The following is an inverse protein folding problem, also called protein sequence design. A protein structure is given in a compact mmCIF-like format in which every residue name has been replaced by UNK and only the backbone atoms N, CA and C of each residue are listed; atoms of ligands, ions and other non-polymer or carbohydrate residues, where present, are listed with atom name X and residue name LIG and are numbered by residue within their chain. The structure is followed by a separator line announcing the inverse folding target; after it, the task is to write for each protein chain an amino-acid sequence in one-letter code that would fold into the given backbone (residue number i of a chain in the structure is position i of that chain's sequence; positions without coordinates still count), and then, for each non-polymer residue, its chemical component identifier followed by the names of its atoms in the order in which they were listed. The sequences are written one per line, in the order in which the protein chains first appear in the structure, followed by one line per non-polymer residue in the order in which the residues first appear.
data_IF_132672153628
#
_entry.id   IF_132672153628
#
_cell.length_a   1.000
_cell.length_b   1.000
_cell.length_c   1.000
_cell.angle_alpha   90.00
_cell.angle_beta   90.00
_cell.angle_gamma   90.00
#
_symmetry.space_group_name_H-M   'P 1'
#
loop_
_entity.id
_entity.type
_entity.pdbx_description
1 polymer ?
#
# COMPACT_ATOMS: atom_id res chain seq x y z
N UNK A 1 -12.37 22.66 -13.40
CA UNK A 1 -12.57 21.63 -13.25
C UNK A 1 -13.54 21.59 -12.41
N UNK A 2 -14.78 20.89 -11.99
CA UNK A 2 -15.89 20.41 -11.10
C UNK A 2 -15.00 19.56 -10.54
N UNK A 3 -14.76 19.74 -8.81
CA UNK A 3 -14.10 18.63 -7.96
C UNK A 3 -15.40 18.55 -6.88
N UNK A 4 -16.52 18.40 -7.82
CA UNK A 4 -17.98 18.10 -6.83
C UNK A 4 -17.58 16.37 -6.25
N UNK A 5 -17.17 15.48 -7.12
CA UNK A 5 -16.81 14.00 -6.37
C UNK A 5 -15.88 13.94 -5.33
N UNK A 6 -14.95 14.94 -5.74
CA UNK A 6 -13.49 14.95 -5.28
C UNK A 6 -14.11 15.29 -3.36
N UNK A 7 -14.66 16.02 -3.51
CA UNK A 7 -15.41 16.68 -2.47
C UNK A 7 -16.21 15.82 -1.48
N UNK A 8 -16.76 14.83 -2.33
CA UNK A 8 -17.60 13.96 -1.89
C UNK A 8 -16.68 12.49 -1.18
N UNK A 9 -15.65 12.27 -2.03
CA UNK A 9 -14.37 11.42 -1.37
C UNK A 9 -14.13 11.60 0.10
N UNK A 10 -13.61 12.77 -0.11
CA UNK A 10 -13.06 13.65 1.00
C UNK A 10 -13.81 13.43 2.43
N UNK A 11 -15.01 13.86 2.17
CA UNK A 11 -16.37 13.79 3.07
C UNK A 11 -16.53 12.23 3.97
N UNK A 12 -15.88 11.31 2.85
CA UNK A 12 -16.50 9.90 3.32
C UNK A 12 -15.33 9.35 4.21
N UNK A 13 -13.79 9.64 3.68
CA UNK A 13 -12.79 8.98 3.99
C UNK A 13 -11.65 9.77 5.16
N UNK A 14 -11.43 11.41 4.92
CA UNK A 14 -10.66 11.74 5.31
C UNK A 14 -11.02 12.07 7.18
N UNK A 15 -11.82 11.73 7.68
CA UNK A 15 -12.51 11.47 9.09
C UNK A 15 -11.98 9.85 9.41
N UNK A 16 -11.67 9.27 8.41
CA UNK A 16 -11.20 7.60 9.11
C UNK A 16 -9.63 7.72 8.89
N UNK A 17 -8.47 8.65 8.40
CA UNK A 17 -7.66 8.40 7.96
C UNK A 17 -6.60 9.31 9.16
N UNK A 18 -7.48 9.97 10.42
CA UNK A 18 -6.53 10.61 11.23
C UNK A 18 -5.32 11.40 11.00
N UNK A 19 -5.66 11.78 9.71
CA UNK A 19 -5.01 13.09 9.14
C UNK A 19 -5.54 14.15 9.24
N UNK A 20 -4.67 15.05 9.66
CA UNK A 20 -5.39 16.43 9.76
C UNK A 20 -6.66 17.15 9.24
N UNK A 21 -6.59 18.38 8.73
CA UNK A 21 -7.40 19.29 7.98
C UNK A 21 -6.76 18.72 6.49
N UNK A 22 -7.67 18.34 5.55
CA UNK A 22 -7.63 18.27 4.11
C UNK A 22 -6.78 19.13 3.81
N UNK A 23 -5.86 18.95 3.06
CA UNK A 23 -4.83 19.75 1.99
C UNK A 23 -6.12 20.13 1.04
N UNK A 24 -5.97 21.96 0.41
CA UNK A 24 -6.62 22.06 -0.44
C UNK A 24 -6.50 21.37 -1.67
N UNK A 25 -8.18 21.54 -2.32
CA UNK A 25 -8.13 20.61 -3.28
C UNK A 25 -7.69 21.76 -4.42
N UNK A 26 -6.41 21.53 -5.08
CA UNK A 26 -5.48 22.44 -6.00
C UNK A 26 -6.02 21.76 -7.66
N UNK A 27 -5.79 22.87 -8.67
CA UNK A 27 -5.95 22.81 -9.96
C UNK A 27 -4.51 22.05 -10.21
N UNK A 28 -3.90 21.39 -9.34
CA UNK A 28 -2.29 20.74 -9.97
C UNK A 28 -2.32 19.73 -11.11
N UNK A 29 -3.54 19.89 -12.21
CA UNK A 29 -3.69 18.78 -13.05
C UNK A 29 -2.25 19.25 -14.02
N UNK A 30 -1.13 18.42 -13.58
CA UNK A 30 -0.03 17.91 -14.50
C UNK A 30 -0.80 17.95 -15.91
N UNK A 31 0.12 17.97 -16.94
CA UNK A 31 -0.27 17.95 -18.57
C UNK A 31 -0.43 16.62 -18.82
N UNK A 32 -0.90 15.28 -17.74
CA UNK A 32 -1.45 14.05 -18.25
C UNK A 32 -2.35 13.89 -17.35
N UNK A 33 -2.79 14.49 -16.52
CA UNK A 33 -3.67 14.29 -15.97
C UNK A 33 -5.55 14.45 -16.60
N UNK A 34 -5.46 15.39 -17.60
CA UNK A 34 -6.56 15.67 -18.36
C UNK A 34 -6.58 14.42 -19.69
N UNK A 35 -5.50 13.51 -20.00
CA UNK A 35 -6.03 12.34 -20.61
C UNK A 35 -6.24 11.41 -20.07
N UNK A 36 -6.82 11.23 -19.05
CA UNK A 36 -7.37 9.88 -18.10
C UNK A 36 -8.81 10.57 -17.59
N UNK A 37 -9.41 11.56 -17.96
CA UNK A 37 -10.52 11.60 -17.84
C UNK A 37 -11.54 12.75 -16.33
N UNK A 38 -12.42 13.05 -16.75
CA UNK A 38 -12.80 13.73 -15.21
C UNK A 38 -12.94 13.30 -13.78
N UNK A 39 -13.45 11.96 -14.31
CA UNK A 39 -13.13 10.71 -13.09
C UNK A 39 -11.91 10.84 -12.32
N UNK A 40 -11.21 10.31 -13.55
CA UNK A 40 -10.00 10.30 -12.65
C UNK A 40 -8.85 11.40 -11.89
N UNK A 41 -9.42 12.33 -12.92
CA UNK A 41 -8.85 13.54 -12.24
C UNK A 41 -9.16 13.52 -10.62
N UNK A 42 -10.51 14.08 -10.62
CA UNK A 42 -11.59 14.46 -9.36
C UNK A 42 -10.36 12.93 -7.98
N UNK A 43 -10.31 11.64 -8.46
CA UNK A 43 -10.16 10.66 -7.47
C UNK A 43 -8.79 11.08 -7.54
N UNK A 44 -7.77 11.53 -8.44
CA UNK A 44 -6.09 11.59 -7.91
C UNK A 44 -6.20 12.90 -6.95
N UNK A 45 -7.30 14.11 -7.33
CA UNK A 45 -7.47 14.63 -6.52
C UNK A 45 -7.52 14.76 -5.24
N UNK A 46 -8.79 14.06 -5.19
CA UNK A 46 -9.05 13.84 -3.62
C UNK A 46 -7.79 12.71 -2.92
N UNK A 47 -7.26 12.19 -3.50
CA UNK A 47 -5.88 11.19 -2.94
C UNK A 47 -4.80 12.85 -2.49
N UNK A 48 -4.53 12.88 -3.45
CA UNK A 48 -3.56 14.27 -3.19
C UNK A 48 -4.19 15.31 -1.56
N UNK A 49 -5.07 15.62 -1.34
CA UNK A 49 -6.01 16.50 -0.81
C UNK A 49 -5.59 15.81 0.28
N UNK A 50 -6.18 14.01 0.44
CA UNK A 50 -5.73 13.26 1.85
C UNK A 50 -4.61 13.52 2.20
N UNK A 51 -3.56 13.90 1.66
CA UNK A 51 -2.03 14.01 2.24
C UNK A 51 -1.42 12.37 1.39
N UNK A 52 -1.69 11.95 0.55
CA UNK A 52 -0.87 10.99 0.14
C UNK A 52 -0.02 11.55 -1.22
N UNK A 53 1.60 10.97 -1.13
CA UNK A 53 2.52 11.40 -1.97
C UNK A 53 2.01 10.94 -3.21
N UNK A 54 2.85 11.72 -4.53
CA UNK A 54 2.23 11.35 -5.46
C UNK A 54 2.42 9.73 -6.11
N UNK A 55 3.23 9.18 -5.87
CA UNK A 55 3.39 7.74 -6.22
C UNK A 55 2.04 7.22 -5.78
N UNK A 56 1.82 7.25 -4.04
CA UNK A 56 0.63 6.57 -3.44
C UNK A 56 -0.52 7.27 -4.07
N UNK A 57 -0.59 8.39 -3.81
CA UNK A 57 -1.92 9.02 -4.69
C UNK A 57 -2.10 8.36 -6.11
N UNK A 58 -1.21 8.23 -6.80
CA UNK A 58 -1.64 7.37 -8.11
C UNK A 58 -1.73 6.34 -8.17
N UNK A 59 -1.40 5.65 -7.55
CA UNK A 59 -1.69 4.19 -7.08
C UNK A 59 -2.83 3.95 -6.83
N UNK A 60 -3.46 4.38 -5.55
CA UNK A 60 -4.54 4.73 -5.10
C UNK A 60 -5.60 5.03 -5.78
N UNK A 61 -5.71 5.94 -6.78
CA UNK A 61 -6.35 6.86 -8.19
C UNK A 61 -6.76 5.56 -8.94
N UNK A 62 -5.47 4.56 -9.49
CA UNK A 62 -5.37 3.78 -10.22
C UNK A 62 -6.55 2.58 -9.93
N UNK A 63 -6.25 2.07 -8.25
CA UNK A 63 -7.01 0.75 -7.66
C UNK A 63 -8.78 1.09 -7.83
N UNK A 64 -8.41 2.34 -7.27
CA UNK A 64 -10.34 2.74 -7.28
C UNK A 64 -11.13 2.87 -8.75
N UNK A 65 -10.24 3.55 -9.56
CA UNK A 65 -10.95 3.13 -10.91
C UNK A 65 -11.23 1.91 -11.31
N UNK A 66 -10.00 0.76 -11.48
CA UNK A 66 -9.74 -0.59 -11.48
C UNK A 66 -11.14 -1.19 -10.69
N UNK A 67 -11.54 -0.86 -9.48
CA UNK A 67 -12.65 -0.94 -8.66
C UNK A 67 -13.67 -0.46 -9.10
N UNK A 68 -13.97 0.20 -10.03
CA UNK A 68 -15.25 1.15 -10.40
C UNK A 68 -15.19 -0.38 -11.40
N UNK A 69 -14.10 -0.15 -12.60
CA UNK A 69 -14.68 -1.36 -13.83
C UNK A 69 -15.04 -2.44 -13.04
N UNK A 70 -14.57 -3.14 -12.14
CA UNK A 70 -14.74 -4.60 -11.96
C UNK A 70 -15.91 -4.60 -11.10
N UNK A 71 -16.92 -3.54 -10.26
CA UNK A 71 -18.06 -3.25 -9.99
C UNK A 71 -19.09 -2.40 -10.63
N UNK A 72 -18.62 -2.61 -11.74
CA UNK A 72 -19.70 -1.73 -13.24
C UNK A 72 -20.11 -0.72 -12.27
N UNK A 73 -19.66 -0.01 -11.28
CA UNK A 73 -19.90 1.62 -11.00
C UNK A 73 -18.58 2.24 -10.12
N UNK A 74 -18.75 3.49 -10.37
CA UNK A 74 -17.91 4.28 -9.03
C UNK A 74 -18.57 4.28 -8.00
N UNK A 75 -18.27 4.24 -6.65
CA UNK A 75 -18.77 4.11 -5.28
C UNK A 75 -17.75 5.39 -4.95
N UNK A 76 -17.89 6.58 -4.25
CA UNK A 76 -16.95 7.35 -3.89
C UNK A 76 -16.56 6.98 -2.17
N UNK A 77 -17.52 5.99 -1.51
CA UNK A 77 -17.63 5.70 -0.33
C UNK A 77 -16.90 4.52 -0.42
N UNK A 78 -16.64 3.72 -1.32
CA UNK A 78 -16.01 2.03 -1.29
C UNK A 78 -14.55 2.56 -1.43
N UNK A 79 -13.69 2.50 -0.54
CA UNK A 79 -12.38 2.13 -0.44
C UNK A 79 -11.78 1.30 -0.84
N UNK A 80 -10.85 1.58 -2.20
CA UNK A 80 -10.04 0.35 -2.40
C UNK A 80 -9.45 -0.92 -1.83
N UNK A 81 -9.80 -1.96 -1.65
CA UNK A 81 -9.02 -2.72 -0.75
C UNK A 81 -8.69 -4.08 -1.47
N UNK A 82 -9.28 -4.39 -2.69
CA UNK A 82 -8.87 -5.74 -2.93
C UNK A 82 -7.68 -5.70 -4.14
N UNK A 83 -6.83 -6.70 -3.54
CA UNK A 83 -5.67 -6.63 -3.98
C UNK A 83 -5.39 -7.11 -5.82
N UNK A 84 -6.64 -7.46 -6.31
CA UNK A 84 -6.21 -7.08 -7.69
C UNK A 84 -6.63 -5.29 -8.17
N UNK A 85 -7.43 -4.76 -7.76
CA UNK A 85 -7.47 -3.67 -8.13
C UNK A 85 -5.90 -2.85 -8.40
N UNK A 86 -4.86 -3.04 -7.32
CA UNK A 86 -4.07 -3.01 -7.19
C UNK A 86 -2.78 -3.11 -7.91
N UNK A 87 -3.12 -4.18 -9.12
CA UNK A 87 -2.18 -4.93 -9.64
C UNK A 87 -1.68 -5.83 -9.12
N UNK A 88 -2.54 -6.79 -8.10
CA UNK A 88 -1.59 -7.69 -7.03
C UNK A 88 -1.91 -9.03 -7.88
N UNK A 89 -1.24 -9.78 -8.55
CA UNK A 89 -2.06 -11.26 -8.98
C UNK A 89 -1.97 -11.87 -7.50
N UNK A 90 -3.17 -12.51 -7.18
CA UNK A 90 -3.59 -13.28 -5.92
C UNK A 90 -3.63 -14.96 -6.75
N UNK A 91 -3.26 -15.09 -8.36
CA UNK A 91 -3.75 -16.76 -8.40
C UNK A 91 -2.48 -17.25 -7.76
N UNK A 92 -2.34 -18.77 -8.01
CA UNK A 92 -1.23 -19.52 -7.78
C UNK A 92 0.12 -19.28 -8.59
N UNK A 93 1.47 -19.39 -8.18
CA UNK A 93 2.53 -18.80 -9.02
C UNK A 93 3.11 -19.91 -8.46
N UNK A 94 3.61 -20.46 -10.10
CA UNK A 94 5.18 -21.73 -9.42
C UNK A 94 6.24 -20.92 -8.89
N UNK A 95 6.50 -19.62 -9.07
CA UNK A 95 7.22 -19.05 -8.28
C UNK A 95 7.06 -17.73 -7.12
N UNK A 96 6.00 -18.03 -6.54
CA UNK A 96 5.57 -17.51 -5.35
C UNK A 96 6.50 -17.96 -4.22
N UNK A 97 6.43 -16.93 -3.12
CA UNK A 97 6.94 -17.34 -1.68
C UNK A 97 6.36 -18.64 -1.11
N UNK A 98 6.57 -18.99 -0.19
CA UNK A 98 5.86 -19.74 0.66
C UNK A 98 4.94 -19.53 1.37
N UNK A 99 3.45 -19.86 1.57
CA UNK A 99 2.92 -18.74 1.99
C UNK A 99 3.15 -18.66 3.47
N UNK A 100 3.33 -17.39 3.93
CA UNK A 100 3.14 -16.48 5.21
C UNK A 100 2.28 -17.63 6.15
N UNK A 101 2.58 -18.13 7.40
CA UNK A 101 1.61 -18.28 8.24
C UNK A 101 1.20 -17.30 8.79
N UNK A 102 -0.54 -17.06 9.34
CA UNK A 102 -1.78 -16.19 9.62
C UNK A 102 -1.18 -15.53 11.17
N UNK A 103 -0.62 -16.59 11.75
CA UNK A 103 -0.11 -16.15 13.12
C UNK A 103 1.35 -16.64 13.92
N UNK A 104 1.87 -15.87 13.65
CA UNK A 104 3.31 -15.44 13.56
C UNK A 104 3.74 -15.68 14.90
N UNK A 105 2.34 -15.34 15.84
CA UNK A 105 3.08 -15.07 17.04
C UNK A 105 4.09 -14.04 17.73
N UNK A 106 4.84 -14.16 18.73
CA UNK A 106 5.63 -13.03 19.15
C UNK A 106 7.32 -13.30 17.77
N UNK A 107 6.75 -12.40 17.35
CA UNK A 107 8.17 -12.26 15.99
C UNK A 107 9.48 -11.19 16.24
N UNK A 108 10.44 -11.90 16.31
CA UNK A 108 11.22 -11.71 16.90
C UNK A 108 12.52 -11.19 15.55
N UNK A 109 12.90 -9.66 15.66
CA UNK A 109 14.35 -9.49 14.63
C UNK A 109 15.33 -9.58 15.25
N UNK A 110 16.18 -9.99 14.43
CA UNK A 110 17.60 -10.31 15.03
C UNK A 110 18.49 -10.24 14.32
N UNK A 111 19.77 -9.22 15.02
CA UNK A 111 21.09 -8.90 14.34
C UNK A 111 21.83 -9.92 13.35
N UNK A 112 21.82 -11.05 14.46
CA UNK A 112 22.90 -12.39 13.73
C UNK A 112 22.30 -13.26 14.07
N UNK A 113 23.30 -14.50 13.50
CA UNK A 113 23.00 -16.06 13.38
C UNK A 113 23.00 -16.62 14.90
N UNK A 114 23.56 -16.06 16.14
CA UNK A 114 23.81 -16.54 17.49
C UNK A 114 22.55 -16.17 18.12
N UNK A 115 21.85 -15.21 17.83
CA UNK A 115 20.91 -14.69 18.60
C UNK A 115 19.48 -14.80 17.78
N UNK A 116 19.12 -15.38 16.76
CA UNK A 116 18.28 -16.37 15.33
C UNK A 116 18.84 -18.06 16.69
N UNK A 117 19.79 -18.57 16.95
CA UNK A 117 19.73 -19.59 17.64
C UNK A 117 18.93 -19.84 18.87
N UNK A 118 19.59 -18.49 19.49
CA UNK A 118 19.40 -18.63 20.90
C UNK A 118 17.69 -18.32 21.16
N UNK A 119 16.88 -17.17 20.61
CA UNK A 119 15.36 -16.94 20.26
C UNK A 119 14.54 -18.10 20.13
N UNK A 120 15.30 -19.17 18.90
CA UNK A 120 14.80 -20.24 18.60
C UNK A 120 14.66 -21.23 19.47
N UNK A 121 15.79 -21.52 20.65
CA UNK A 121 15.82 -22.21 21.52
C UNK A 121 15.18 -22.04 22.64
N UNK A 122 14.70 -20.50 22.93
CA UNK A 122 13.58 -20.18 23.87
C UNK A 122 12.63 -20.25 23.51
N UNK A 123 12.06 -20.99 22.46
CA UNK A 123 10.65 -21.41 21.74
C UNK A 123 10.29 -19.65 21.19
N UNK A 124 11.23 -18.83 20.66
CA UNK A 124 9.92 -17.63 20.14
C UNK A 124 9.94 -18.38 19.02
N UNK A 125 8.58 -18.15 18.47
CA UNK A 125 7.79 -19.33 17.33
C UNK A 125 8.13 -18.66 16.06
N UNK A 126 8.46 -17.17 16.01
CA UNK A 126 9.04 -16.85 14.31
C UNK A 126 10.14 -15.51 14.72
N UNK A 127 10.98 -16.17 14.00
CA UNK A 127 12.30 -15.44 14.28
C UNK A 127 13.17 -14.98 12.80
N UNK A 128 13.67 -13.38 12.90
CA UNK A 128 14.04 -13.34 11.13
C UNK A 128 15.39 -12.87 11.69
N UNK A 129 16.71 -13.09 10.62
CA UNK A 129 17.82 -12.87 10.75
C UNK A 129 17.99 -11.45 10.10
N UNK A 130 17.79 -10.40 10.31
CA UNK A 130 18.79 -9.13 9.78
C UNK A 130 19.97 -8.79 10.34
N UNK A 131 20.93 -9.38 9.52
CA UNK A 131 22.27 -9.05 9.30
C UNK A 131 22.17 -7.50 8.19
N UNK A 132 23.14 -6.87 8.58
CA UNK A 132 23.51 -5.33 7.59
C UNK A 132 25.25 -5.86 7.33
N UNK A 133 25.37 -5.77 6.50
CA UNK A 133 27.15 -5.58 5.90
C UNK A 133 27.24 -5.43 4.40
N UNK A 134 27.92 -4.66 3.72
CA UNK A 134 28.55 -3.97 2.81
C UNK A 134 29.07 -5.67 2.34
N UNK A 135 30.43 -6.59 3.13
CA UNK A 135 30.95 -7.71 2.69
C UNK A 135 30.17 -9.03 2.13
N UNK A 136 29.88 -9.73 1.08
CA UNK A 136 29.15 -10.46 0.92
C UNK A 136 29.77 -11.74 1.73
N UNK A 137 31.26 -12.02 2.01
CA UNK A 137 31.45 -13.57 2.44
C UNK A 137 30.96 -13.68 3.70
N UNK A 138 30.91 -12.10 4.72
CA UNK A 138 29.94 -11.74 6.11
C UNK A 138 28.74 -12.21 6.10
N UNK A 139 27.97 -11.73 5.03
CA UNK A 139 26.59 -12.21 4.86
C UNK A 139 26.74 -13.86 4.78
N UNK A 140 27.58 -14.63 3.70
CA UNK A 140 27.46 -15.98 3.72
C UNK A 140 27.57 -16.71 4.91
N UNK A 141 28.36 -15.99 5.56
CA UNK A 141 28.60 -16.82 7.05
C UNK A 141 27.41 -16.74 8.09
N UNK A 142 26.36 -15.60 8.41
CA UNK A 142 25.59 -15.38 8.91
C UNK A 142 23.90 -16.34 8.26
N UNK A 143 23.97 -16.52 7.22
CA UNK A 143 22.86 -17.40 6.54
C UNK A 143 22.97 -18.71 6.35
#
# INVERSE_FOLDING_TARGET
MNFELAQRILAQHTPRLQTGIPLPLNDCTRSGDAAQGELAANVLAACRSMGFVEDDAQLLAHAWLAQSVRSGHFDPAAWPDAAPDFGVDTGPRADAFAPCPQRLGLYAVLPDADWVGRMARAGVPTVQLRFKSDDPAAIAREV
#
